data_IF_309904090174
#
_entry.id   IF_309904090174
#
_cell.length_a   1.000
_cell.length_b   1.000
_cell.length_c   1.000
_cell.angle_alpha   90.00
_cell.angle_beta   90.00
_cell.angle_gamma   90.00
#
_symmetry.space_group_name_H-M   'P 1'
#
loop_
_entity.id
_entity.type
_entity.pdbx_description
1 polymer ?
#
# COMPACT_ATOMS: atom_id res chain seq x y z
N UNK A 1 0.88 18.12 -16.31
CA UNK A 1 0.69 18.88 -15.39
C UNK A 1 0.81 20.05 -16.05
N UNK A 2 0.24 20.57 -16.93
CA UNK A 2 0.08 21.75 -17.68
C UNK A 2 -1.11 22.52 -17.41
N UNK A 3 -0.99 23.88 -17.99
CA UNK A 3 -1.78 24.89 -17.43
C UNK A 3 -3.50 24.53 -18.52
N UNK A 4 -3.03 23.56 -19.08
CA UNK A 4 -4.25 22.51 -19.89
C UNK A 4 -5.54 21.81 -19.22
N UNK A 5 -4.82 20.94 -18.51
CA UNK A 5 -5.40 20.08 -17.60
C UNK A 5 -6.65 20.82 -16.98
N UNK A 6 -7.76 19.38 -17.67
CA UNK A 6 -9.31 20.51 -17.61
C UNK A 6 -10.01 20.25 -16.39
N UNK A 7 -9.05 19.44 -15.43
CA UNK A 7 -9.06 19.81 -13.44
C UNK A 7 -9.63 21.18 -13.30
N UNK A 8 -8.28 21.58 -13.59
CA UNK A 8 -7.30 22.78 -13.53
C UNK A 8 -8.79 24.34 -14.03
N UNK A 9 -8.26 23.70 -14.97
CA UNK A 9 -9.69 24.78 -16.12
C UNK A 9 -10.96 24.85 -15.63
N UNK A 10 -11.85 23.76 -15.35
CA UNK A 10 -13.15 23.70 -14.59
C UNK A 10 -13.23 24.47 -13.35
N UNK A 11 -11.85 24.05 -12.44
CA UNK A 11 -11.93 24.29 -10.82
C UNK A 11 -12.98 23.14 -10.44
N UNK A 12 -12.46 22.37 -10.93
CA UNK A 12 -13.16 21.02 -10.03
C UNK A 12 -12.80 20.58 -9.10
N UNK A 13 -12.92 21.27 -7.94
CA UNK A 13 -12.03 21.50 -6.47
C UNK A 13 -13.13 21.98 -5.21
N UNK A 14 -13.49 21.64 -4.64
CA UNK A 14 -14.36 22.12 -3.32
C UNK A 14 -13.44 22.34 -2.30
N UNK A 15 -13.49 23.02 -1.56
CA UNK A 15 -12.99 23.76 -0.04
C UNK A 15 -12.09 23.67 0.04
N UNK A 16 -11.05 23.71 1.28
CA UNK A 16 -9.90 24.47 0.92
C UNK A 16 -9.16 23.57 2.49
N UNK A 17 -8.87 22.48 2.63
CA UNK A 17 -8.45 21.41 3.54
C UNK A 17 -9.19 21.83 4.73
N UNK A 18 -10.40 20.44 4.37
CA UNK A 18 -11.00 19.60 3.75
C UNK A 18 -10.79 19.98 2.36
N UNK A 19 -11.07 19.01 1.79
CA UNK A 19 -11.30 19.04 0.21
C UNK A 19 -12.39 17.86 -0.11
N UNK A 20 -13.23 17.77 -0.95
CA UNK A 20 -14.15 16.73 -0.98
C UNK A 20 -13.97 15.92 -1.23
N UNK A 21 -14.09 14.54 -1.78
CA UNK A 21 -13.97 13.28 -2.51
C UNK A 21 -13.66 13.12 -4.18
N UNK A 22 -14.81 14.30 -4.16
CA UNK A 22 -15.04 14.35 -6.24
C UNK A 22 -13.81 15.13 -6.77
N UNK A 23 -13.23 16.06 -5.73
CA UNK A 23 -12.51 16.86 -5.78
C UNK A 23 -11.15 16.35 -6.95
N UNK A 24 -10.99 16.88 -8.16
CA UNK A 24 -9.78 16.99 -8.78
C UNK A 24 -8.37 16.55 -8.51
N UNK A 25 -7.72 15.61 -8.07
CA UNK A 25 -6.11 15.53 -7.11
C UNK A 25 -5.09 16.32 -7.78
N UNK A 26 -5.17 16.62 -9.22
CA UNK A 26 -4.01 18.03 -9.83
C UNK A 26 -5.00 19.09 -9.43
N UNK A 27 -5.73 19.68 -8.93
CA UNK A 27 -6.87 21.11 -9.05
C UNK A 27 -6.02 20.88 -7.40
N UNK A 28 -6.00 19.89 -6.57
CA UNK A 28 -5.83 20.02 -4.69
C UNK A 28 -4.41 20.52 -5.10
N UNK A 29 -3.12 19.27 -5.62
CA UNK A 29 -1.77 19.61 -5.69
C UNK A 29 -1.51 21.26 -6.11
N UNK A 30 -2.41 21.52 -6.75
CA UNK A 30 -1.87 23.13 -7.50
C UNK A 30 -2.66 23.90 -6.19
N UNK A 31 -4.15 23.45 -5.92
CA UNK A 31 -4.21 24.80 -4.66
C UNK A 31 -3.90 24.31 -3.28
N UNK A 32 -3.13 23.44 -3.06
CA UNK A 32 -2.31 23.47 -1.89
C UNK A 32 -0.55 23.51 -2.00
N UNK A 33 0.00 24.29 -3.35
CA UNK A 33 0.84 24.37 -4.19
C UNK A 33 2.02 23.95 -3.93
N UNK A 34 1.62 21.94 -4.28
CA UNK A 34 2.51 21.35 -4.50
C UNK A 34 3.63 21.50 -5.88
N UNK A 35 2.35 21.73 -6.57
CA UNK A 35 3.19 22.05 -8.08
C UNK A 35 2.24 23.19 -8.50
N UNK A 36 3.27 24.17 -9.46
CA UNK A 36 3.07 25.00 -10.00
C UNK A 36 2.56 24.60 -11.65
N UNK A 37 1.08 25.01 -12.23
CA UNK A 37 1.06 24.43 -13.78
C UNK A 37 2.00 25.61 -14.55
N UNK A 38 2.55 24.83 -15.66
CA UNK A 38 3.04 25.31 -16.33
C UNK A 38 2.85 25.22 -17.73
N UNK A 39 3.39 26.07 -18.94
CA UNK A 39 3.05 26.02 -20.25
C UNK A 39 3.63 24.28 -20.72
N UNK A 40 4.36 24.16 -20.34
CA UNK A 40 5.03 22.86 -20.69
C UNK A 40 4.75 21.83 -19.78
N UNK A 41 5.06 20.23 -20.47
CA UNK A 41 5.05 18.88 -19.38
C UNK A 41 5.72 19.16 -18.17
N UNK A 42 5.51 18.50 -16.97
CA UNK A 42 6.64 18.61 -15.97
C UNK A 42 7.65 18.02 -16.25
N UNK A 43 8.63 18.27 -15.88
CA UNK A 43 10.13 17.40 -15.50
C UNK A 43 10.60 16.58 -14.31
N UNK A 44 9.04 16.13 -14.00
CA UNK A 44 9.11 15.03 -12.79
C UNK A 44 8.40 13.94 -13.81
N UNK A 45 9.02 12.49 -13.22
CA UNK A 45 8.15 11.48 -13.67
C UNK A 45 7.09 11.09 -12.75
N UNK A 46 6.67 11.06 -11.41
CA UNK A 46 6.33 10.91 -10.57
C UNK A 46 5.27 11.95 -9.11
N UNK A 47 4.29 12.51 -9.53
CA UNK A 47 3.87 13.14 -8.63
C UNK A 47 3.04 11.98 -7.15
N UNK A 48 4.02 11.82 -5.66
CA UNK A 48 2.77 11.52 -5.24
C UNK A 48 2.13 12.65 -3.66
N UNK A 49 0.87 11.93 -3.60
CA UNK A 49 -0.23 12.94 -2.54
C UNK A 49 -0.36 11.85 -1.41
N UNK A 50 -0.07 12.05 -0.30
CA UNK A 50 -0.96 10.62 0.86
C UNK A 50 -2.01 11.90 1.31
N UNK A 51 -3.03 11.69 1.09
CA UNK A 51 -4.34 11.78 1.51
C UNK A 51 -4.93 11.16 2.57
N UNK A 52 -5.57 11.75 3.77
CA UNK A 52 -6.22 11.04 4.85
C UNK A 52 -7.62 11.44 4.14
N UNK A 53 -8.39 10.36 4.42
CA UNK A 53 -9.99 10.24 4.46
C UNK A 53 -10.12 10.97 5.54
N UNK A 54 -11.54 11.60 5.95
CA UNK A 54 -11.98 12.18 6.78
C UNK A 54 -13.64 12.37 6.19
N UNK A 55 -14.59 12.12 7.60
CA UNK A 55 -16.17 12.13 7.24
C UNK A 55 -16.12 13.30 6.36
N UNK A 56 -17.33 13.35 5.87
CA UNK A 56 -17.75 14.57 5.36
C UNK A 56 -18.41 15.91 5.94
N UNK A 57 -17.75 17.17 5.51
CA UNK A 57 -17.98 17.91 6.36
C UNK A 57 -19.80 18.59 6.05
N UNK A 58 -20.33 19.63 7.18
CA UNK A 58 -21.40 19.90 6.88
C UNK A 58 -20.88 20.96 5.94
N UNK A 59 -20.20 22.06 5.95
CA UNK A 59 -19.69 22.96 5.11
C UNK A 59 -18.53 22.94 4.62
N UNK A 60 -18.06 23.21 3.64
CA UNK A 60 -16.66 23.30 2.73
C UNK A 60 -16.55 24.73 2.43
N UNK A 61 -15.72 25.48 2.50
CA UNK A 61 -15.31 27.04 2.22
C UNK A 61 -14.21 26.90 1.55
N UNK A 62 -14.65 28.12 0.05
CA UNK A 62 -14.02 28.62 -1.21
C UNK A 62 -12.98 29.12 -0.39
N UNK A 63 -11.58 29.11 -1.03
CA UNK A 63 -10.59 29.75 -1.42
C UNK A 63 -9.60 30.40 -2.30
N UNK A 64 -9.36 31.08 -2.32
CA UNK A 64 -8.05 31.42 -3.59
C UNK A 64 -6.49 31.24 -3.10
N UNK A 65 -5.82 30.47 -3.55
CA UNK A 65 -4.53 29.39 -3.32
C UNK A 65 -3.82 29.18 -4.89
N UNK A 66 -2.36 29.55 -4.43
CA UNK A 66 -1.95 29.35 -5.52
C UNK A 66 -2.25 29.25 -7.07
N UNK A 67 -2.59 30.61 -7.27
CA UNK A 67 -3.50 31.32 -8.64
C UNK A 67 -5.06 29.87 -8.98
N UNK A 68 -5.54 29.01 -8.20
CA UNK A 68 -6.68 28.57 -8.05
C UNK A 68 -7.38 28.48 -6.92
N UNK A 69 -8.52 29.01 -7.56
CA UNK A 69 -10.36 29.03 -6.65
C UNK A 69 -10.92 28.22 -6.44
N UNK A 70 -11.06 27.79 -5.76
CA UNK A 70 -12.10 26.41 -5.14
C UNK A 70 -13.32 27.01 -4.60
N UNK A 71 -13.94 25.45 -4.81
CA UNK A 71 -15.21 26.10 -4.75
C UNK A 71 -16.07 25.82 -3.35
N UNK A 72 -17.02 26.80 -3.20
CA UNK A 72 -17.77 25.99 -1.23
C UNK A 72 -18.81 25.35 -2.11
N UNK A 73 -18.74 24.30 -0.93
CA UNK A 73 -19.96 23.22 -1.31
C UNK A 73 -20.66 22.98 0.00
N UNK A 74 -22.18 22.71 0.63
CA UNK A 74 -22.61 22.08 1.74
C UNK A 74 -22.76 21.01 1.37
N UNK A 75 -22.35 20.03 2.86
CA UNK A 75 -22.38 18.39 3.09
C UNK A 75 -24.07 18.38 2.81
N UNK A 76 -25.70 19.13 2.34
CA UNK A 76 -26.42 18.62 1.86
C UNK A 76 -26.40 18.54 0.34
N UNK A 77 -25.49 19.29 -0.42
CA UNK A 77 -25.08 18.81 -1.84
C UNK A 77 -24.11 17.93 -1.58
N UNK A 78 -23.44 17.67 -0.64
CA UNK A 78 -22.36 16.59 -0.97
C UNK A 78 -22.41 15.77 -0.03
N UNK A 79 -22.61 14.44 -0.27
CA UNK A 79 -23.25 13.49 1.17
C UNK A 79 -21.71 11.95 0.68
N UNK A 80 -20.53 12.41 -0.12
CA UNK A 80 -18.91 12.04 0.43
C UNK A 80 -18.52 12.08 1.20
N UNK A 81 -17.70 11.90 1.17
CA UNK A 81 -16.01 12.25 1.90
C UNK A 81 -15.39 13.10 1.95
N UNK A 82 -14.87 12.97 3.08
CA UNK A 82 -13.87 14.36 3.13
C UNK A 82 -12.81 14.05 3.01
N UNK A 83 -11.41 15.03 2.05
CA UNK A 83 -10.21 14.16 2.27
C UNK A 83 -9.00 15.38 2.16
N UNK A 84 -7.96 15.29 3.47
CA UNK A 84 -6.85 16.07 4.05
C UNK A 84 -5.04 15.74 3.27
N UNK A 85 -5.06 16.90 2.80
CA UNK A 85 -3.71 16.32 2.39
C UNK A 85 -2.36 16.31 3.66
N UNK A 86 -1.96 15.25 3.71
CA UNK A 86 -1.09 15.16 4.94
C UNK A 86 0.91 15.02 4.63
N UNK A 87 1.06 14.73 3.19
CA UNK A 87 2.22 14.97 2.75
C UNK A 87 2.10 14.62 1.26
N UNK A 88 3.37 15.00 0.13
CA UNK A 88 3.39 14.87 -0.90
C UNK A 88 4.88 15.09 -1.55
N UNK A 89 5.13 14.47 -2.20
CA UNK A 89 6.32 14.49 -3.27
C UNK A 89 6.76 14.42 -4.59
N UNK A 90 7.75 14.77 -5.15
CA UNK A 90 8.04 15.05 -6.37
C UNK A 90 9.24 14.14 -7.06
N UNK A 91 8.93 13.22 -8.03
CA UNK A 91 10.23 12.26 -8.18
C UNK A 91 10.37 12.51 -9.60
N UNK A 92 12.22 13.11 -9.69
CA UNK A 92 12.27 13.79 -10.80
C UNK A 92 12.93 12.68 -11.50
N UNK A 93 13.26 11.86 -10.70
CA UNK A 93 14.09 10.36 -11.70
C UNK A 93 13.24 9.18 -11.47
N UNK A 94 13.29 8.06 -11.49
CA UNK A 94 13.31 6.73 -11.33
C UNK A 94 13.84 6.22 -9.96
N UNK A 95 14.56 6.55 -9.85
CA UNK A 95 15.14 6.47 -8.45
C UNK A 95 14.60 7.02 -7.28
N UNK A 96 14.30 7.91 -7.46
CA UNK A 96 13.96 9.14 -6.02
C UNK A 96 11.65 8.44 -5.95
N UNK A 97 11.49 8.12 -7.30
CA UNK A 97 10.02 7.15 -7.05
C UNK A 97 10.27 5.83 -6.26
N UNK A 98 11.14 5.17 -5.96
CA UNK A 98 11.36 4.39 -5.39
C UNK A 98 11.18 4.39 -3.67
N UNK A 99 12.21 5.91 -3.88
CA UNK A 99 12.01 6.51 -2.02
C UNK A 99 10.69 6.87 -1.57
N UNK A 100 9.73 7.17 -2.70
CA UNK A 100 8.59 8.06 -2.17
C UNK A 100 7.27 7.07 -1.84
N UNK A 101 7.55 5.87 -2.16
CA UNK A 101 6.34 4.67 -2.54
C UNK A 101 6.68 4.10 -1.50
N UNK A 102 7.24 4.32 -0.65
CA UNK A 102 7.34 3.61 0.66
C UNK A 102 5.77 4.17 1.45
N UNK A 103 4.16 3.54 1.57
CA UNK A 103 3.15 4.21 2.23
C UNK A 103 3.24 3.01 3.89
N UNK A 104 3.04 3.88 4.41
CA UNK A 104 2.64 3.10 5.89
C UNK A 104 1.14 2.55 5.84
N UNK A 105 0.46 1.59 5.05
CA UNK A 105 -0.68 1.02 5.28
C UNK A 105 -0.88 0.96 7.00
N UNK A 106 -1.48 2.33 7.19
CA UNK A 106 -2.41 2.01 8.64
C UNK A 106 -3.80 1.53 8.00
N UNK A 107 -4.14 0.42 9.19
CA UNK A 107 -5.37 0.24 8.95
C UNK A 107 -6.28 1.82 9.44
N UNK A 108 -6.70 2.35 8.43
CA UNK A 108 -7.95 2.97 8.83
C UNK A 108 -8.98 3.02 9.15
N UNK A 109 -9.30 2.60 10.43
CA UNK A 109 -10.92 2.60 10.88
C UNK A 109 -11.82 3.41 9.80
N UNK A 110 -12.01 3.34 8.67
CA UNK A 110 -12.99 3.76 8.21
C UNK A 110 -14.46 3.55 8.37
N UNK A 111 -15.53 4.13 9.03
CA UNK A 111 -16.32 4.35 9.30
C UNK A 111 -17.51 4.20 7.68
N UNK A 112 -18.17 3.61 7.39
CA UNK A 112 -18.92 2.23 6.34
C UNK A 112 -19.12 3.63 5.26
N UNK A 113 -18.34 3.75 4.01
CA UNK A 113 -18.51 3.90 2.73
C UNK A 113 -18.57 2.58 1.70
N UNK A 114 -19.77 3.07 1.33
CA UNK A 114 -20.40 2.06 0.44
C UNK A 114 -19.49 2.98 -1.23
N UNK A 115 -18.49 2.21 -1.28
CA UNK A 115 -17.76 2.49 -2.70
C UNK A 115 -18.61 1.36 -3.55
N UNK A 116 -19.32 1.60 -4.97
CA UNK A 116 -20.02 0.66 -5.41
C UNK A 116 -18.56 0.13 -5.95
N UNK A 117 -17.95 -1.30 -5.67
CA UNK A 117 -17.24 -1.61 -6.12
C UNK A 117 -16.94 -2.23 -7.46
N UNK A 118 -16.81 -0.93 -8.29
CA UNK A 118 -15.91 -1.13 -9.88
C UNK A 118 -14.81 -1.87 -9.35
N UNK A 119 -15.30 -3.83 -9.63
CA UNK A 119 -13.89 -4.36 -9.35
C UNK A 119 -13.03 -4.95 -10.84
N UNK A 120 -12.89 -3.23 -10.87
CA UNK A 120 -11.31 -2.94 -11.72
C UNK A 120 -10.15 -3.40 -10.98
N UNK A 121 -9.53 -4.25 -10.90
CA UNK A 121 -8.05 -4.60 -11.69
C UNK A 121 -7.62 -5.84 -12.19
N UNK A 122 -7.90 -5.99 -13.26
CA UNK A 122 -7.56 -7.39 -14.40
C UNK A 122 -6.15 -7.03 -14.58
N UNK A 123 -5.13 -7.28 -13.98
CA UNK A 123 -3.75 -7.54 -13.95
C UNK A 123 -3.13 -8.58 -12.91
N UNK A 124 -3.80 -9.37 -12.10
CA UNK A 124 -2.90 -10.32 -11.58
C UNK A 124 -2.49 -11.34 -13.01
N UNK A 125 -1.02 -10.59 -13.37
CA UNK A 125 -0.12 -11.23 -13.89
C UNK A 125 0.45 -12.35 -13.28
N UNK A 126 0.09 -13.60 -13.60
CA UNK A 126 0.92 -14.82 -13.00
C UNK A 126 2.45 -14.97 -13.26
N UNK A 127 3.28 -14.39 -12.60
CA UNK A 127 4.25 -15.04 -12.63
C UNK A 127 5.18 -15.91 -11.95
N UNK A 128 6.25 -16.45 -12.29
CA UNK A 128 6.87 -17.83 -11.52
C UNK A 128 7.82 -17.11 -10.65
N UNK A 129 7.75 -17.72 -9.56
CA UNK A 129 8.24 -18.24 -8.16
C UNK A 129 10.22 -18.11 -8.87
N UNK A 130 10.93 -18.50 -7.62
CA UNK A 130 12.28 -18.68 -7.39
C UNK A 130 12.13 -20.21 -7.43
N UNK A 131 11.16 -20.80 -7.04
CA UNK A 131 11.24 -22.44 -7.16
C UNK A 131 10.37 -23.07 -8.38
N UNK A 132 9.89 -22.27 -9.40
CA UNK A 132 9.17 -22.49 -10.31
C UNK A 132 7.93 -22.61 -10.12
N UNK A 133 7.50 -21.88 -9.12
CA UNK A 133 5.83 -21.99 -8.83
C UNK A 133 4.95 -20.84 -9.43
N UNK A 134 3.75 -21.06 -9.73
CA UNK A 134 2.71 -19.80 -10.08
C UNK A 134 2.68 -18.82 -8.88
N UNK A 135 2.89 -17.96 -8.75
CA UNK A 135 2.97 -16.33 -8.04
C UNK A 135 2.41 -15.24 -8.56
N UNK A 136 1.94 -14.60 -7.01
CA UNK A 136 1.40 -13.31 -7.70
C UNK A 136 2.98 -12.08 -8.21
N UNK A 137 2.63 -11.81 -9.20
CA UNK A 137 3.12 -10.66 -9.71
C UNK A 137 2.95 -9.48 -8.40
N UNK A 138 4.05 -8.93 -7.72
CA UNK A 138 3.83 -8.31 -7.37
C UNK A 138 3.15 -6.83 -7.14
N UNK A 139 2.16 -6.02 -6.49
CA UNK A 139 1.78 -5.01 -6.68
C UNK A 139 1.07 -4.59 -5.64
N UNK A 140 0.86 -2.92 -4.64
CA UNK A 140 0.86 -2.48 -3.86
C UNK A 140 -0.98 -2.71 -3.41
N UNK A 141 -1.56 -2.93 -4.95
CA UNK A 141 -2.81 -3.68 -4.40
C UNK A 141 -2.61 -5.10 -3.89
N UNK A 142 -1.86 -6.08 -4.18
CA UNK A 142 -1.96 -7.18 -3.64
C UNK A 142 -1.85 -7.45 -2.29
N UNK A 143 -0.53 -6.19 -1.89
CA UNK A 143 -0.91 -6.49 0.13
C UNK A 143 -1.13 -5.40 0.72
N UNK A 144 -2.13 -3.99 -0.03
CA UNK A 144 -2.57 -3.38 0.50
C UNK A 144 -3.87 -3.92 1.59
N UNK A 145 -4.15 -3.06 2.72
CA UNK A 145 -5.34 -2.97 3.34
C UNK A 145 -6.28 -2.55 2.74
N UNK A 146 -7.12 -2.74 1.99
CA UNK A 146 -7.93 -2.71 1.33
C UNK A 146 -9.76 -2.88 2.08
N UNK A 147 -10.34 -2.00 1.72
CA UNK A 147 -11.64 -1.79 2.33
C UNK A 147 -12.16 -1.74 3.38
N UNK A 148 -13.48 -1.08 4.39
CA UNK A 148 -13.68 -0.60 5.55
C UNK A 148 -13.67 -2.85 5.89
N UNK A 149 -13.96 -3.48 5.36
CA UNK A 149 -14.24 -4.87 5.82
C UNK A 149 -12.66 -5.30 6.14
N UNK A 150 -12.93 -5.90 7.40
CA UNK A 150 -11.64 -6.20 7.88
C UNK A 150 -10.93 -7.57 7.05
N UNK A 151 -12.07 -8.41 6.86
CA UNK A 151 -11.44 -9.86 5.50
C UNK A 151 -10.35 -9.69 4.48
N UNK A 152 -10.45 -7.95 4.11
CA UNK A 152 -9.71 -7.79 2.92
C UNK A 152 -8.49 -7.13 3.47
N UNK A 153 -8.29 -7.46 4.86
CA UNK A 153 -6.68 -6.72 5.24
C UNK A 153 -5.50 -7.55 5.38
N UNK A 154 -4.83 -7.77 4.30
CA UNK A 154 -3.25 -8.15 4.46
C UNK A 154 -2.68 -7.90 6.49
N UNK A 155 -2.90 -7.29 7.05
CA UNK A 155 -2.78 -7.02 8.38
C UNK A 155 -3.15 -8.41 9.76
N UNK A 156 -4.61 -8.38 8.70
CA UNK A 156 -5.99 -9.17 9.34
C UNK A 156 -5.61 -10.78 8.87
N UNK A 157 -5.34 -10.69 7.67
CA UNK A 157 -5.27 -12.30 6.96
C UNK A 157 -3.29 -12.85 7.09
N UNK A 158 -2.21 -11.57 7.92
CA UNK A 158 -1.39 -12.42 8.22
C UNK A 158 -1.30 -13.12 9.46
N UNK A 159 -2.43 -13.19 10.42
CA UNK A 159 -2.88 -13.53 11.54
C UNK A 159 -3.42 -14.88 11.40
N UNK A 160 -2.98 -15.89 10.29
CA UNK A 160 -3.75 -17.44 9.70
C UNK A 160 -2.56 -17.59 8.70
N UNK A 161 -1.91 -16.36 7.73
CA UNK A 161 -1.25 -17.05 6.46
C UNK A 161 -0.20 -16.35 7.29
N UNK A 162 1.10 -16.73 6.33
CA UNK A 162 2.26 -16.13 6.44
C UNK A 162 2.65 -15.62 4.77
N UNK A 163 3.02 -14.76 4.55
CA UNK A 163 3.30 -14.16 3.25
C UNK A 163 4.42 -14.48 2.95
N UNK A 164 5.31 -14.58 1.67
CA UNK A 164 6.29 -14.63 0.95
C UNK A 164 6.82 -13.86 0.04
N UNK A 165 7.71 -12.87 -0.34
CA UNK A 165 7.85 -11.71 -0.71
C UNK A 165 9.53 -11.95 -1.70
N UNK A 166 9.69 -12.17 -3.06
CA UNK A 166 10.48 -12.54 -3.29
C UNK A 166 11.28 -11.33 -4.51
N UNK A 167 12.66 -11.24 -4.24
CA UNK A 167 13.47 -10.02 -4.73
C UNK A 167 14.18 -10.05 -6.09
N UNK A 168 14.01 -8.92 -6.63
CA UNK A 168 15.32 -8.74 -8.03
C UNK A 168 16.44 -9.64 -7.70
N UNK A 169 16.69 -9.37 -6.31
CA UNK A 169 18.62 -10.23 -6.18
C UNK A 169 18.20 -11.84 -5.74
N UNK A 170 17.08 -12.30 -6.06
CA UNK A 170 16.86 -13.95 -5.90
C UNK A 170 16.66 -14.20 -4.96
N UNK A 171 16.65 -13.46 -3.52
CA UNK A 171 15.95 -13.91 -2.52
C UNK A 171 14.56 -13.87 -2.24
N UNK A 172 14.37 -14.90 -0.88
CA UNK A 172 12.91 -15.01 -0.59
C UNK A 172 12.92 -14.73 0.90
N UNK A 173 11.97 -13.83 1.52
CA UNK A 173 12.11 -13.78 2.61
C UNK A 173 10.87 -14.11 3.06
N UNK A 174 10.49 -14.20 4.37
CA UNK A 174 8.99 -14.83 4.62
C UNK A 174 8.32 -13.34 5.81
N UNK A 175 7.45 -12.76 5.62
CA UNK A 175 6.65 -12.06 6.82
C UNK A 175 5.71 -13.02 7.26
N UNK A 176 5.94 -12.88 8.70
CA UNK A 176 4.45 -13.57 9.36
C UNK A 176 4.58 -12.64 10.84
N UNK A 177 3.44 -13.58 11.59
CA UNK A 177 3.06 -13.17 12.44
C UNK A 177 3.76 -13.61 13.90
N UNK A 178 4.63 -12.63 14.99
CA UNK A 178 5.38 -13.28 15.34
C UNK A 178 4.53 -13.45 17.13
N UNK A 179 3.50 -12.04 17.24
CA UNK A 179 2.81 -12.08 18.89
C UNK A 179 2.05 -11.24 18.34
N UNK A 180 0.07 -11.86 18.69
CA UNK A 180 -0.66 -10.62 18.56
C UNK A 180 -1.36 -11.27 20.26
N UNK A 181 -1.09 -10.25 21.45
CA UNK A 181 -2.44 -10.14 22.04
C UNK A 181 -3.53 -9.41 22.18
N UNK A 182 -4.22 -9.74 22.56
CA UNK A 182 -5.90 -9.27 22.63
C UNK A 182 -5.63 -7.91 23.24
N UNK A 183 -6.19 -6.51 22.30
CA UNK A 183 -5.85 -5.33 22.98
C UNK A 183 -4.44 -4.69 22.45
N UNK A 184 -3.17 -5.51 22.15
CA UNK A 184 -1.90 -4.89 21.78
C UNK A 184 -1.78 -4.87 20.55
N UNK A 185 -0.85 -4.04 20.16
CA UNK A 185 -0.29 -3.92 18.73
C UNK A 185 -0.03 -5.18 18.30
N UNK A 186 0.04 -6.19 17.45
CA UNK A 186 0.46 -7.37 16.57
C UNK A 186 2.38 -6.65 16.67
N UNK A 187 3.16 -7.88 16.54
CA UNK A 187 3.83 -7.64 15.68
C UNK A 187 4.27 -8.71 14.83
N UNK A 188 5.55 -8.78 13.80
CA UNK A 188 5.46 -9.54 13.00
C UNK A 188 7.28 -9.61 12.32
N UNK A 189 7.43 -10.87 12.77
CA UNK A 189 8.67 -11.25 11.91
C UNK A 189 9.02 -11.22 10.69
N UNK A 190 10.43 -10.78 10.13
CA UNK A 190 10.86 -10.77 8.84
C UNK A 190 11.78 -11.52 8.47
N UNK A 191 11.77 -12.62 7.39
CA UNK A 191 13.21 -13.53 8.09
C UNK A 191 13.51 -14.37 6.54
N UNK A 192 14.29 -14.08 6.07
CA UNK A 192 15.29 -14.73 4.67
C UNK A 192 16.03 -16.13 4.39
N UNK A 193 14.93 -16.76 3.73
CA UNK A 193 14.61 -18.24 3.13
C UNK A 193 16.21 -18.73 3.15
N UNK A 194 17.11 -19.36 3.49
CA UNK A 194 18.48 -19.92 3.10
C UNK A 194 18.23 -20.23 1.98
N UNK A 195 17.36 -21.40 1.39
CA UNK A 195 17.38 -21.97 -0.08
C UNK A 195 16.47 -21.94 -0.80
N UNK A 196 15.98 -20.35 -1.63
CA UNK A 196 14.76 -20.04 -1.80
C UNK A 196 14.17 -20.99 -3.20
N UNK A 197 15.17 -21.50 -4.08
CA UNK A 197 15.05 -22.46 -5.42
C UNK A 197 14.75 -23.63 -5.20
N UNK A 198 15.19 -24.10 -4.01
CA UNK A 198 15.00 -25.34 -3.47
C UNK A 198 13.50 -25.61 -2.53
N UNK A 199 13.48 -24.67 -1.76
CA UNK A 199 12.44 -24.49 -0.46
C UNK A 199 11.12 -24.18 -1.59
N UNK A 200 10.14 -25.12 -1.91
CA UNK A 200 8.80 -24.88 -3.19
C UNK A 200 8.19 -24.73 -1.71
N UNK A 201 6.57 -24.31 -2.91
CA UNK A 201 5.19 -24.18 -1.62
C UNK A 201 5.11 -25.52 -0.75
N UNK A 202 5.24 -26.28 -1.15
CA UNK A 202 4.97 -27.49 -0.80
C UNK A 202 6.00 -28.03 -0.07
N UNK A 203 7.89 -27.70 -0.45
CA UNK A 203 8.28 -27.60 0.64
C UNK A 203 8.25 -27.38 2.07
N UNK A 204 7.32 -25.95 1.92
CA UNK A 204 7.56 -24.97 3.10
C UNK A 204 6.17 -25.76 3.77
N UNK A 205 5.19 -26.17 3.36
CA UNK A 205 4.09 -26.43 3.84
C UNK A 205 4.21 -27.68 4.75
N UNK A 206 5.06 -28.78 3.98
CA UNK A 206 5.61 -29.99 5.24
C UNK A 206 6.95 -29.78 6.17
N UNK A 207 7.43 -28.51 5.94
CA UNK A 207 8.29 -28.23 6.95
C UNK A 207 7.80 -27.15 8.46
N UNK A 208 6.27 -26.91 7.56
CA UNK A 208 5.61 -25.87 8.95
C UNK A 208 5.79 -24.38 8.02
N UNK A 209 4.25 -23.80 8.15
CA UNK A 209 4.35 -22.36 8.16
C UNK A 209 4.08 -22.08 9.25
N UNK A 210 4.55 -20.92 9.86
CA UNK A 210 5.74 -19.98 8.94
C UNK A 210 6.67 -20.89 9.19
N UNK A 211 8.24 -20.27 8.20
CA UNK A 211 9.32 -21.20 8.29
C UNK A 211 9.82 -21.23 9.69
N UNK A 212 10.51 -22.81 9.73
CA UNK A 212 11.32 -23.58 11.10
C UNK A 212 12.67 -22.29 10.90
N UNK A 213 12.78 -22.25 12.10
CA UNK A 213 14.39 -22.11 12.59
C UNK A 213 15.73 -22.43 11.61
N UNK A 214 15.97 -23.85 11.53
CA UNK A 214 16.48 -23.98 10.65
C UNK A 214 16.67 -23.75 8.94
N UNK A 215 15.48 -23.11 8.36
CA UNK A 215 15.66 -23.20 6.91
C UNK A 215 15.89 -21.63 6.80
N UNK A 216 16.17 -20.65 7.80
CA UNK A 216 15.51 -19.44 7.64
C UNK A 216 16.57 -18.87 8.60
N UNK A 217 17.06 -17.40 8.13
CA UNK A 217 17.71 -16.82 9.20
C UNK A 217 17.00 -15.08 9.10
N UNK A 218 16.88 -14.91 10.26
CA UNK A 218 16.12 -13.78 11.38
C UNK A 218 16.79 -12.36 10.53
N UNK A 219 16.14 -11.74 9.73
CA UNK A 219 16.62 -10.11 9.46
C UNK A 219 15.90 -8.88 10.40
N UNK A 220 14.56 -9.39 10.97
CA UNK A 220 13.65 -8.52 11.83
C UNK A 220 12.69 -8.97 12.25
N UNK A 221 12.72 -8.76 14.02
CA UNK A 221 11.77 -9.25 15.08
C UNK A 221 11.03 -8.17 15.38
N UNK A 222 10.10 -8.02 15.97
CA UNK A 222 9.17 -6.96 16.88
C UNK A 222 8.64 -6.12 15.93
N UNK A 223 8.20 -6.31 14.43
CA UNK A 223 8.49 -4.79 14.05
C UNK A 223 6.73 -5.20 14.07
N UNK A 224 6.44 -3.79 14.37
CA UNK A 224 5.19 -3.01 14.10
C UNK A 224 4.55 -2.51 12.71
N UNK A 225 3.37 -3.43 12.59
CA UNK A 225 2.75 -3.11 11.11
C UNK A 225 3.28 -1.62 10.78
N UNK A 226 2.99 -0.50 11.39
CA UNK A 226 3.30 0.83 10.95
C UNK A 226 4.96 0.55 10.73
N UNK A 227 5.77 -0.68 10.76
CA UNK A 227 7.07 0.41 10.40
C UNK A 227 7.70 -0.89 9.46
N UNK A 228 6.48 -1.64 8.74
CA UNK A 228 6.21 -2.06 7.26
C UNK A 228 6.01 -1.06 6.05
N UNK A 229 6.67 -0.37 5.55
CA UNK A 229 6.25 0.57 4.58
C UNK A 229 6.69 -0.23 3.11
N UNK A 230 4.89 -0.09 2.27
CA UNK A 230 4.99 -0.91 1.38
C UNK A 230 5.28 0.20 -0.08
N UNK A 231 5.94 -0.20 -1.20
CA UNK A 231 6.14 0.59 -2.29
C UNK A 231 5.32 0.19 -3.73
N UNK A 232 5.27 0.74 -4.48
CA UNK A 232 5.12 -0.06 -5.77
C UNK A 232 6.03 -0.69 -6.13
N UNK A 233 6.87 -1.24 -6.20
CA UNK A 233 7.96 -2.45 -6.65
C UNK A 233 9.04 -2.58 -5.43
N UNK A 234 8.75 -2.49 -3.90
CA UNK A 234 9.50 -2.37 -2.66
C UNK A 234 8.96 -2.47 -1.92
N UNK A 235 9.30 -3.08 -0.90
CA UNK A 235 9.38 -2.65 1.27
C UNK A 235 10.06 -2.51 1.89
N UNK A 236 10.15 -1.57 2.51
CA UNK A 236 10.89 -0.45 3.62
C UNK A 236 10.37 -1.32 4.59
N UNK A 237 11.60 -1.58 5.33
CA UNK A 237 11.67 -2.37 6.83
C UNK A 237 12.82 -1.59 7.70
N UNK A 238 12.73 -1.12 8.72
CA UNK A 238 13.72 -0.17 9.55
C UNK A 238 15.18 0.83 8.69
N UNK A 239 14.54 1.12 7.34
CA UNK A 239 15.61 1.95 6.52
C UNK A 239 16.13 1.26 5.62
N UNK A 240 15.53 -0.37 5.39
CA UNK A 240 16.30 -1.36 4.28
C UNK A 240 14.81 -1.33 3.53
N UNK A 241 15.60 -1.45 1.80
CA UNK A 241 14.54 -1.12 0.60
C UNK A 241 15.25 -2.68 0.37
N UNK A 242 13.86 -3.45 0.37
CA UNK A 242 13.98 -4.82 -0.67
C UNK A 242 13.02 -4.47 -1.84
N UNK A 243 13.52 -5.30 -3.06
CA UNK A 243 12.64 -4.57 -4.33
C UNK A 243 12.07 -5.64 -4.60
N UNK A 244 10.99 -6.20 -4.80
CA UNK A 244 9.80 -6.87 -4.65
C UNK A 244 9.02 -7.38 -6.40
N UNK A 245 9.34 -8.57 -6.10
CA UNK A 245 8.99 -9.34 -7.62
C UNK A 245 7.72 -9.95 -7.90
N UNK A 246 7.60 -10.75 -6.84
CA UNK A 246 6.60 -11.95 -6.67
C UNK A 246 6.21 -11.83 -5.49
N UNK A 247 5.24 -12.59 -4.57
CA UNK A 247 4.08 -12.64 -3.53
C UNK A 247 3.33 -13.55 -3.79
N UNK A 248 3.45 -14.46 -2.76
CA UNK A 248 2.60 -15.74 -2.48
C UNK A 248 2.18 -15.80 -0.96
N UNK A 249 1.32 -16.49 -0.66
CA UNK A 249 0.54 -16.42 1.09
C UNK A 249 0.39 -18.37 1.02
N UNK A 250 0.62 -18.56 2.22
CA UNK A 250 0.82 -19.81 2.55
C UNK A 250 0.03 -19.79 3.79
N UNK A 251 -1.53 -20.36 4.10
CA UNK A 251 -1.83 -20.59 5.48
C UNK A 251 -0.86 -21.20 6.89
N UNK A 252 -0.99 -20.82 7.69
CA UNK A 252 -0.18 -21.14 9.08
C UNK A 252 -0.54 -22.72 8.87
N UNK A 253 0.30 -23.37 9.26
CA UNK A 253 0.24 -25.08 9.72
C UNK A 253 1.71 -25.33 10.81
N UNK A 254 1.52 -26.24 11.35
CA UNK A 254 2.45 -26.91 12.40
C UNK A 254 3.44 -27.90 11.20
N UNK A 255 4.71 -28.13 11.40
CA UNK A 255 4.89 -29.55 10.80
C UNK A 255 4.41 -30.54 10.41
N UNK A 256 3.97 -30.90 8.97
CA UNK A 256 3.59 -32.08 8.90
C UNK A 256 4.32 -33.79 9.54
N UNK A 257 3.63 -34.12 10.92
CA UNK A 257 4.24 -35.10 11.44
C UNK A 257 4.35 -36.20 10.17
N UNK A 258 5.23 -36.64 10.01
CA UNK A 258 5.88 -37.75 8.97
C UNK A 258 5.20 -38.58 9.71
N UNK A 259 3.93 -39.31 9.54
CA UNK A 259 3.66 -40.94 9.67
C UNK A 259 4.13 -41.69 8.86
N UNK A 260 5.27 -42.47 9.38
CA UNK A 260 5.27 -43.51 9.27
C UNK A 260 5.25 -44.54 10.14
N UNK A 261 3.94 -45.03 9.65
CA UNK A 261 3.63 -46.61 10.21
C UNK A 261 3.88 -47.43 8.94
#
# INVERSE_FOLDING_TARGET
ITQDNLGIKERRIWGNEPYTDDSDLVAIAVHSGIITPTAEAPKFSVLVMIMRILEGQSVYTSSMRNSLKSRSLTGYEHKGLSMRLEGSAICKTTEDEAKLTHVVLRPVRLERYSIKSHNAFSEARVIFSLSNEPAFKYSLSVVADRSPDAKYWTSVRLQTQSMYVETRDRKRYELSLENHVQGQSATYRFVECLKPRTTSKAVIQEAGVPLPEADSTVVEKGLLWNQIEWGVSSVRIRGNVYKLVCLFFLPNSSPASTGKE
#
